data_IF_928089776917
#
_entry.id   IF_928089776917
#
_cell.length_a   1.000
_cell.length_b   1.000
_cell.length_c   1.000
_cell.angle_alpha   90.00
_cell.angle_beta   90.00
_cell.angle_gamma   90.00
#
_symmetry.space_group_name_H-M   'P 1'
#
loop_
_entity.id
_entity.type
_entity.pdbx_description
1 polymer ?
#
# COMPACT_ATOMS: atom_id res chain seq x y z
N UNK A 1 6.04 -4.51 -7.16
CA UNK A 1 5.51 -3.56 -5.97
C UNK A 1 3.86 -3.71 -5.20
N UNK A 2 3.97 -4.31 -4.56
CA UNK A 2 2.48 -3.94 -3.30
C UNK A 2 2.34 -3.14 -2.34
N UNK A 3 1.47 -1.96 -2.89
CA UNK A 3 1.28 -1.34 -1.29
C UNK A 3 -0.54 -1.86 -0.44
N UNK A 4 -0.53 -1.77 0.54
CA UNK A 4 -1.19 -2.55 1.64
C UNK A 4 -1.48 -1.43 2.88
N UNK A 5 -2.63 -0.89 2.80
CA UNK A 5 -2.72 -0.37 3.66
C UNK A 5 -2.98 -0.87 4.96
N UNK A 6 -2.20 -0.76 6.37
CA UNK A 6 -2.83 -1.52 7.69
C UNK A 6 -2.95 -0.10 8.69
N UNK A 7 -3.93 -0.77 9.21
CA UNK A 7 -4.67 -0.02 10.74
C UNK A 7 -3.93 -0.85 12.11
N UNK A 8 -3.52 0.45 13.00
CA UNK A 8 -3.24 0.16 14.47
C UNK A 8 -1.76 -0.39 14.18
N UNK A 9 -1.42 -0.41 15.69
CA UNK A 9 0.03 -0.02 16.64
C UNK A 9 0.52 -1.11 16.81
N UNK A 10 0.30 -2.51 15.78
CA UNK A 10 0.79 -3.67 16.14
C UNK A 10 2.08 -3.99 15.66
N UNK A 11 3.11 -4.60 15.39
CA UNK A 11 4.31 -4.74 15.29
C UNK A 11 3.99 -5.39 13.19
N UNK A 12 4.82 -4.28 12.12
CA UNK A 12 4.61 -4.87 10.77
C UNK A 12 5.71 -6.09 10.21
N UNK A 13 4.50 -7.50 10.87
CA UNK A 13 5.26 -8.61 10.85
C UNK A 13 4.53 -8.96 8.73
N UNK A 14 5.47 -9.17 8.41
CA UNK A 14 6.02 -9.02 6.74
C UNK A 14 5.05 -10.57 6.18
N UNK A 15 5.23 -11.43 6.80
CA UNK A 15 4.84 -12.83 6.76
C UNK A 15 3.85 -12.93 5.88
N UNK A 16 3.16 -12.09 5.18
CA UNK A 16 2.03 -11.88 4.03
C UNK A 16 0.33 -12.54 5.14
N UNK A 17 0.90 -12.85 6.24
CA UNK A 17 -0.55 -12.60 7.16
C UNK A 17 -1.14 -11.75 7.56
N UNK A 18 -0.32 -11.03 8.28
CA UNK A 18 -1.03 -9.90 8.86
C UNK A 18 -1.37 -8.32 7.72
N UNK A 19 -0.64 -8.68 6.72
CA UNK A 19 -1.20 -7.55 5.61
C UNK A 19 -2.08 -8.08 4.55
N UNK A 20 -2.76 -9.27 4.82
CA UNK A 20 -3.92 -9.92 4.17
C UNK A 20 -5.09 -8.95 4.83
N UNK A 21 -6.21 -8.65 3.93
CA UNK A 21 -7.35 -8.21 4.53
C UNK A 21 -8.64 -8.71 3.65
N UNK A 22 -9.62 -8.89 4.57
CA UNK A 22 -10.97 -9.31 3.91
C UNK A 22 -11.93 -8.52 3.79
N UNK A 23 -12.22 -8.82 2.27
CA UNK A 23 -13.36 -7.95 1.85
C UNK A 23 -14.99 -8.69 1.72
N UNK A 24 -15.76 -7.78 1.25
CA UNK A 24 -17.06 -8.17 0.94
C UNK A 24 -17.11 -7.95 -0.53
N UNK A 25 -17.75 -9.03 -1.55
CA UNK A 25 -17.94 -8.25 -2.61
C UNK A 25 -19.17 -7.08 -2.86
N UNK A 26 -19.73 -7.11 -1.59
CA UNK A 26 -20.71 -6.16 -1.66
C UNK A 26 -20.85 -4.92 -1.33
N UNK A 27 -19.35 -4.58 -0.52
CA UNK A 27 -18.75 -3.20 -0.57
C UNK A 27 -17.69 -2.99 -1.85
N UNK A 28 -17.45 -3.64 -2.78
CA UNK A 28 -16.83 -3.38 -4.12
C UNK A 28 -17.56 -2.58 -5.19
N UNK A 29 -17.51 -1.18 -5.28
CA UNK A 29 -17.28 -0.17 -6.48
C UNK A 29 -16.66 -0.20 -7.71
N UNK A 30 -17.13 -0.64 -8.76
CA UNK A 30 -15.80 -0.57 -9.82
C UNK A 30 -16.47 0.16 -10.97
N UNK A 31 -15.43 0.83 -11.57
CA UNK A 31 -16.37 1.80 -13.24
C UNK A 31 -14.76 1.80 -14.22
N UNK A 32 -14.72 1.81 -14.86
CA UNK A 32 -13.37 2.65 -16.00
C UNK A 32 -12.68 3.52 -14.94
N UNK A 33 -11.34 3.11 -15.21
CA UNK A 33 -10.43 4.04 -14.01
C UNK A 33 -10.42 4.14 -12.59
N UNK A 34 -11.85 3.35 -12.03
CA UNK A 34 -11.91 3.68 -10.33
C UNK A 34 -12.36 2.37 -9.56
N UNK A 35 -11.75 2.02 -8.64
CA UNK A 35 -12.45 1.10 -7.97
C UNK A 35 -12.23 1.11 -6.36
N UNK A 36 -13.49 0.69 -5.70
CA UNK A 36 -13.71 1.21 -4.35
C UNK A 36 -13.59 -0.42 -3.34
N UNK A 37 -12.99 -0.25 -2.17
CA UNK A 37 -13.43 -1.51 -1.56
C UNK A 37 -13.25 -1.41 0.07
N UNK A 38 -13.72 -1.82 0.83
CA UNK A 38 -13.82 -1.75 2.52
C UNK A 38 -12.93 -2.85 2.25
N UNK A 39 -11.54 -2.60 3.55
CA UNK A 39 -11.10 -3.46 3.39
C UNK A 39 -11.17 -4.27 5.24
N UNK A 40 -11.69 -4.92 5.56
CA UNK A 40 -11.90 -5.63 6.60
C UNK A 40 -10.64 -5.97 7.61
N UNK A 41 -10.23 -5.70 8.91
CA UNK A 41 -9.13 -5.95 9.32
C UNK A 41 -8.84 -7.49 9.83
N UNK A 42 -7.26 -8.17 9.87
CA UNK A 42 -7.46 -9.51 10.00
C UNK A 42 -8.47 -10.49 10.83
N UNK A 43 -8.75 -11.16 10.90
CA UNK A 43 -9.49 -12.06 11.71
C UNK A 43 -9.03 -12.11 13.14
N UNK A 44 -9.94 -11.72 14.04
CA UNK A 44 -9.74 -11.48 15.16
C UNK A 44 -9.35 -13.28 15.49
N UNK A 45 -7.72 -13.88 15.88
CA UNK A 45 -7.89 -14.98 16.12
C UNK A 45 -8.19 -15.51 17.45
N UNK A 46 -9.41 -16.27 17.87
CA UNK A 46 -9.59 -16.34 19.14
C UNK A 46 -8.75 -17.19 19.47
N UNK A 47 -8.42 -16.90 21.00
CA UNK A 47 -7.65 -17.90 21.88
C UNK A 47 -8.11 -19.53 21.45
N UNK A 48 -8.61 -20.04 20.81
CA UNK A 48 -9.14 -21.13 21.00
C UNK A 48 -8.76 -22.21 19.76
N UNK A 49 -7.83 -21.69 18.64
CA UNK A 49 -7.43 -22.70 17.66
C UNK A 49 -8.59 -23.64 16.81
N UNK A 50 -10.05 -22.79 16.90
CA UNK A 50 -10.60 -23.26 15.76
C UNK A 50 -10.53 -22.81 14.39
N UNK A 51 -10.85 -23.59 12.96
CA UNK A 51 -10.33 -23.42 12.06
C UNK A 51 -11.12 -22.31 11.19
N UNK A 52 -10.68 -21.54 11.11
CA UNK A 52 -11.26 -20.16 10.12
C UNK A 52 -11.51 -20.46 9.24
N UNK A 53 -12.53 -21.79 8.91
CA UNK A 53 -13.30 -21.76 7.66
C UNK A 53 -14.95 -21.31 8.00
N UNK A 54 -15.43 -21.07 10.03
CA UNK A 54 -16.77 -20.65 9.43
C UNK A 54 -16.69 -19.27 9.89
N UNK A 55 -16.33 -19.00 10.81
CA UNK A 55 -16.53 -17.11 11.28
C UNK A 55 -16.29 -16.29 9.88
N UNK A 56 -17.77 -15.90 9.56
CA UNK A 56 -17.98 -14.77 8.93
C UNK A 56 -17.15 -13.44 9.52
N UNK A 57 -16.08 -12.74 9.01
CA UNK A 57 -16.09 -11.99 9.76
C UNK A 57 -16.91 -10.99 9.91
N UNK A 58 -17.06 -10.80 11.61
CA UNK A 58 -18.08 -9.73 11.89
C UNK A 58 -17.77 -8.49 12.30
N UNK A 59 -18.51 -7.85 11.58
CA UNK A 59 -18.23 -6.47 11.13
C UNK A 59 -17.77 -5.93 12.67
N UNK A 60 -16.73 -5.33 12.82
CA UNK A 60 -17.01 -4.23 13.98
C UNK A 60 -16.95 -3.19 13.15
N UNK A 61 -18.12 -1.95 13.22
CA UNK A 61 -18.17 -1.12 12.52
C UNK A 61 -16.99 -0.27 13.32
N UNK A 62 -16.72 0.11 12.10
CA UNK A 62 -15.54 1.78 12.54
C UNK A 62 -14.04 0.89 12.38
N UNK A 63 -13.73 -0.68 12.02
CA UNK A 63 -12.64 -1.19 11.68
C UNK A 63 -12.09 -1.39 10.44
N UNK A 64 -12.63 -1.16 9.44
CA UNK A 64 -12.62 -1.42 8.08
C UNK A 64 -11.72 -0.23 7.79
N UNK A 65 -10.78 -0.28 6.65
CA UNK A 65 -10.33 0.75 5.63
C UNK A 65 -10.64 1.04 4.75
N UNK A 66 -11.37 2.00 4.38
CA UNK A 66 -11.68 2.07 2.74
C UNK A 66 -10.60 2.27 1.87
N UNK A 67 -10.48 1.65 0.76
CA UNK A 67 -9.60 1.90 -0.13
C UNK A 67 -10.44 2.61 -1.60
N UNK A 68 -9.69 3.43 -2.09
CA UNK A 68 -10.03 3.93 -3.53
C UNK A 68 -8.73 3.91 -4.29
N UNK A 69 -8.93 3.85 -5.85
CA UNK A 69 -8.30 3.10 -6.40
C UNK A 69 -8.39 4.31 -7.63
N UNK A 70 -7.83 5.10 -8.28
CA UNK A 70 -7.47 5.72 -9.88
C UNK A 70 -6.20 5.76 -10.21
N UNK A 71 -5.93 5.87 -11.47
CA UNK A 71 -4.69 6.28 -12.41
C UNK A 71 -4.86 6.81 -13.65
N UNK A 72 -3.57 7.38 -13.58
CA UNK A 72 -3.13 8.17 -15.16
C UNK A 72 -2.30 7.20 -16.23
N UNK A 73 -1.74 7.42 -16.75
CA UNK A 73 -1.00 6.46 -17.53
C UNK A 73 0.14 6.14 -16.73
N UNK A 74 1.09 6.54 -16.41
CA UNK A 74 1.99 6.34 -15.56
C UNK A 74 2.10 6.39 -14.00
N UNK A 75 0.85 6.80 -13.06
CA UNK A 75 0.28 6.94 -11.58
C UNK A 75 -0.60 6.34 -11.08
N UNK A 76 -0.77 6.15 -10.36
CA UNK A 76 -1.75 5.49 -9.30
C UNK A 76 -1.83 6.45 -8.54
N UNK A 77 -2.85 6.72 -8.03
CA UNK A 77 -3.44 7.46 -6.96
C UNK A 77 -4.64 6.61 -6.12
N UNK A 78 -4.07 6.67 -4.74
CA UNK A 78 -5.03 5.54 -3.40
C UNK A 78 -5.14 6.94 -2.84
N UNK A 79 -6.78 6.79 -2.07
CA UNK A 79 -7.16 7.63 -0.97
C UNK A 79 -7.86 6.26 -0.10
N UNK A 80 -6.44 6.16 1.15
CA UNK A 80 -7.10 5.58 2.28
C UNK A 80 -7.97 6.12 3.38
N UNK A 81 -9.02 5.90 3.92
CA UNK A 81 -9.48 6.37 4.73
C UNK A 81 -9.89 5.15 6.25
N UNK A 82 -8.96 5.46 7.29
CA UNK A 82 -8.64 4.81 8.19
C UNK A 82 -9.53 5.09 8.99
N UNK A 83 -9.61 3.88 9.87
CA UNK A 83 -10.73 4.00 11.24
C UNK A 83 -10.00 5.16 12.31
N UNK A 84 -10.96 5.75 12.86
CA UNK A 84 -10.76 7.17 13.52
C UNK A 84 -10.09 6.15 15.24
N UNK A 85 -8.70 7.09 15.08
CA UNK A 85 -7.92 6.85 16.18
C UNK A 85 -7.07 5.62 16.31
N UNK A 86 -7.01 5.04 15.36
CA UNK A 86 -5.85 4.28 14.40
C UNK A 86 -5.06 4.56 14.09
N UNK A 87 -3.39 3.96 14.57
CA UNK A 87 -2.24 4.74 13.69
C UNK A 87 -2.70 3.83 11.89
N UNK A 88 -2.25 5.15 11.12
CA UNK A 88 -2.35 4.87 9.48
C UNK A 88 -1.17 4.07 9.26
N UNK A 89 -0.99 3.48 8.31
CA UNK A 89 0.13 2.25 8.20
C UNK A 89 -0.22 2.15 6.66
N UNK A 90 1.84 1.96 5.87
CA UNK A 90 1.68 1.63 4.79
C UNK A 90 2.40 0.62 4.75
N UNK A 91 2.51 -0.47 4.27
CA UNK A 91 3.38 -1.52 3.65
C UNK A 91 3.58 -1.35 2.20
N UNK A 92 4.95 -1.54 2.06
CA UNK A 92 5.69 -1.66 0.80
C UNK A 92 6.00 -2.71 0.67
N UNK A 93 5.81 -3.72 -0.28
CA UNK A 93 6.39 -5.42 -0.43
C UNK A 93 6.64 -5.15 -1.68
N UNK A 94 8.00 -5.47 -1.93
CA UNK A 94 8.60 -5.67 -3.24
C UNK A 94 9.01 -6.77 -3.72
N UNK A 95 8.76 -7.83 -2.66
CA UNK A 95 8.57 -9.32 -2.95
C UNK A 95 7.80 -10.46 -3.36
N UNK A 96 6.65 -9.31 -3.43
CA UNK A 96 5.44 -9.80 -4.14
C UNK A 96 5.55 -10.27 -5.72
N UNK A 97 5.04 -11.96 -5.68
CA UNK A 97 4.38 -12.56 -6.75
C UNK A 97 6.56 -12.77 -7.77
N UNK A 98 6.48 -11.55 -8.27
CA UNK A 98 8.13 -12.82 -9.32
C UNK A 98 8.89 -12.67 -8.33
N UNK A 99 10.24 -13.53 -8.82
CA UNK A 99 11.20 -13.44 -8.60
C UNK A 99 12.14 -11.89 -8.15
N UNK A 100 12.01 -11.51 -6.96
CA UNK A 100 13.09 -10.40 -6.88
C UNK A 100 14.50 -10.62 -7.33
N UNK A 101 15.27 -9.90 -7.84
CA UNK A 101 16.88 -10.15 -8.22
C UNK A 101 17.35 -9.07 -7.51
N UNK A 102 16.82 -7.40 -6.96
CA UNK A 102 17.46 -6.82 -6.43
C UNK A 102 16.32 -5.38 -6.15
N UNK A 103 16.74 -5.26 -5.28
CA UNK A 103 15.77 -3.43 -4.87
C UNK A 103 16.74 -2.38 -4.35
N UNK A 104 16.37 -1.25 -4.60
CA UNK A 104 16.46 -0.18 -3.59
C UNK A 104 15.19 0.79 -3.66
N UNK A 105 15.41 1.21 -1.97
CA UNK A 105 14.68 1.95 -1.23
C UNK A 105 15.17 2.99 0.03
N UNK A 106 14.94 4.38 -0.41
CA UNK A 106 15.16 5.69 0.03
C UNK A 106 13.72 6.38 0.17
N UNK A 107 13.64 6.97 1.66
CA UNK A 107 13.31 8.46 2.09
C UNK A 107 13.95 9.46 1.69
N UNK A 108 12.97 10.23 0.49
CA UNK A 108 14.34 11.41 0.32
C UNK A 108 13.30 12.14 0.84
N UNK A 109 12.12 12.70 1.48
CA UNK A 109 12.13 13.68 2.37
C UNK A 109 11.21 13.10 3.45
N UNK A 110 9.99 13.77 3.79
CA UNK A 110 9.59 13.29 5.08
C UNK A 110 8.10 12.65 4.45
N UNK A 111 7.70 13.04 2.89
CA UNK A 111 6.41 12.47 2.09
C UNK A 111 6.68 11.73 1.02
N UNK A 112 8.14 11.51 0.66
CA UNK A 112 8.55 11.06 -0.17
C UNK A 112 9.62 10.10 -0.19
N UNK A 113 9.06 8.83 -1.30
CA UNK A 113 10.02 7.58 -0.76
C UNK A 113 10.25 7.16 -2.41
N UNK A 114 11.60 7.09 -3.03
CA UNK A 114 12.10 6.14 -4.30
C UNK A 114 12.35 5.33 -3.64
N UNK A 115 12.27 4.47 -5.15
CA UNK A 115 13.51 3.26 -5.47
C UNK A 115 13.28 2.27 -6.99
N UNK A 116 13.73 1.20 -6.92
CA UNK A 116 13.91 0.28 -7.25
C UNK A 116 13.65 -0.88 -7.61
N UNK A 117 13.09 -1.64 -8.42
CA UNK A 117 12.26 -3.00 -7.64
C UNK A 117 13.06 -3.70 -9.38
N UNK A 118 13.76 -4.85 -9.17
CA UNK A 118 14.48 -5.80 -10.01
C UNK A 118 14.02 -7.29 -9.90
N UNK A 119 12.94 -7.47 -11.24
CA UNK A 119 12.71 -8.80 -10.48
C UNK A 119 12.38 -9.77 -12.03
N UNK A 120 12.73 -11.17 -11.50
CA UNK A 120 12.39 -12.22 -13.19
C UNK A 120 11.26 -12.77 -13.33
N UNK A 121 10.47 -13.03 -14.24
CA UNK A 121 9.16 -13.73 -14.60
C UNK A 121 9.49 -14.12 -15.96
N UNK A 122 8.16 -13.42 -16.56
CA UNK A 122 8.23 -13.57 -18.54
C UNK A 122 9.36 -12.67 -18.93
N UNK A 123 10.09 -11.93 -18.24
CA UNK A 123 11.17 -11.15 -18.69
C UNK A 123 12.38 -11.88 -17.96
N UNK A 124 13.42 -12.22 -18.26
CA UNK A 124 14.43 -12.65 -17.45
C UNK A 124 14.99 -11.62 -16.70
N UNK A 125 15.06 -10.13 -16.71
CA UNK A 125 15.80 -9.20 -15.55
C UNK A 125 14.74 -8.24 -16.55
N UNK A 126 13.98 -7.30 -15.43
CA UNK A 126 12.80 -6.91 -15.71
C UNK A 126 13.30 -5.10 -14.21
N UNK A 127 13.38 -4.20 -14.59
CA UNK A 127 13.56 -2.63 -13.90
C UNK A 127 12.30 -1.92 -13.63
N UNK A 128 11.96 -1.39 -12.41
CA UNK A 128 10.68 -1.04 -12.41
C UNK A 128 11.47 0.05 -11.30
N UNK A 129 11.39 1.70 -11.69
CA UNK A 129 11.68 2.53 -10.94
C UNK A 129 9.99 3.07 -10.04
N UNK A 130 10.21 3.48 -8.82
CA UNK A 130 8.76 4.07 -8.52
C UNK A 130 9.63 5.39 -7.56
N UNK A 131 8.40 6.24 -7.50
CA UNK A 131 8.19 7.80 -6.58
C UNK A 131 6.90 7.93 -5.96
N UNK A 132 7.04 7.36 -4.54
CA UNK A 132 5.88 7.10 -3.58
C UNK A 132 6.00 8.92 -3.00
N UNK A 133 4.46 9.48 -2.91
CA UNK A 133 4.44 10.83 -2.59
C UNK A 133 2.91 10.28 -1.37
N UNK A 134 2.76 10.94 -0.60
CA UNK A 134 2.22 10.82 0.93
C UNK A 134 1.42 12.02 1.17
N UNK A 135 0.42 12.08 1.00
CA UNK A 135 -0.41 13.48 1.91
C UNK A 135 -0.13 14.29 2.89
N UNK A 136 0.46 13.14 3.97
CA UNK A 136 0.82 13.40 5.28
C UNK A 136 2.16 12.65 5.90
N UNK A 137 3.14 13.04 6.81
CA UNK A 137 4.64 13.23 6.61
C UNK A 137 4.46 11.99 7.14
N UNK A 138 5.42 11.45 7.08
CA UNK A 138 5.94 9.61 7.65
C UNK A 138 7.01 10.36 8.48
N UNK A 139 5.92 10.04 9.86
CA UNK A 139 6.62 9.56 11.62
C UNK A 139 7.66 8.48 11.59
N UNK A 140 7.44 7.43 11.50
CA UNK A 140 8.21 5.97 11.65
C UNK A 140 8.18 5.18 10.30
N UNK A 141 9.32 4.66 10.21
CA UNK A 141 9.95 4.23 8.67
C UNK A 141 10.70 2.58 9.58
N UNK A 142 10.15 1.80 8.92
CA UNK A 142 10.47 0.27 9.39
C UNK A 142 11.30 -0.17 7.97
N UNK A 143 11.94 -0.33 7.35
CA UNK A 143 13.01 -1.11 6.46
C UNK A 143 12.93 -2.50 6.78
N UNK A 144 12.92 -3.30 5.88
CA UNK A 144 12.88 -4.61 6.50
C UNK A 144 13.71 -5.60 5.41
N UNK A 145 14.82 -5.67 5.97
CA UNK A 145 15.89 -6.35 4.94
C UNK A 145 15.91 -8.02 4.77
N UNK A 146 14.72 -8.73 5.62
CA UNK A 146 14.19 -10.12 5.77
C UNK A 146 14.43 -11.10 4.80
N UNK A 147 15.01 -11.77 4.39
CA UNK A 147 14.38 -13.10 3.13
C UNK A 147 13.24 -14.17 3.72
N UNK A 148 13.24 -13.82 5.19
CA UNK A 148 12.06 -14.85 5.33
C UNK A 148 10.74 -14.20 5.89
N UNK A 149 10.93 -12.87 5.61
CA UNK A 149 9.46 -12.06 6.24
C UNK A 149 8.85 -11.06 4.79
N UNK A 150 9.62 -11.23 3.49
CA UNK A 150 9.57 -10.26 2.72
C UNK A 150 10.64 -9.08 2.52
N UNK A 151 10.59 -8.49 1.74
CA UNK A 151 11.64 -7.30 1.14
C UNK A 151 10.67 -5.97 0.96
N UNK A 152 10.91 -4.86 2.03
CA UNK A 152 10.43 -3.78 1.62
C UNK A 152 10.39 -3.01 2.83
N UNK A 153 9.63 -1.92 3.08
CA UNK A 153 9.16 -0.82 3.98
C UNK A 153 8.26 -0.48 4.39
N UNK A 154 7.99 -0.24 5.84
CA UNK A 154 6.95 -0.14 6.08
C UNK A 154 6.71 1.35 6.90
N UNK A 155 5.71 2.51 6.68
CA UNK A 155 5.55 3.72 7.20
C UNK A 155 4.32 4.30 7.75
N UNK A 156 4.71 4.78 9.00
CA UNK A 156 3.80 5.07 9.68
C UNK A 156 3.07 6.56 10.30
N UNK A 157 1.98 7.02 9.93
CA UNK A 157 1.73 8.39 9.95
C UNK A 157 0.75 9.04 11.15
N UNK A 158 0.86 7.97 11.81
CA UNK A 158 -0.26 8.20 13.29
C UNK A 158 -1.37 8.19 13.00
N UNK A 159 -2.30 8.39 13.99
CA UNK A 159 -4.14 8.70 13.95
C UNK A 159 -4.07 9.80 13.18
N UNK A 160 -4.96 9.59 11.75
CA UNK A 160 -5.09 10.48 10.69
C UNK A 160 -6.62 10.71 10.82
N UNK A 161 -7.07 12.65 10.74
CA UNK A 161 -8.31 13.11 11.14
C UNK A 161 -9.08 12.75 9.43
N UNK A 162 -7.59 12.78 8.48
CA UNK A 162 -8.62 13.13 7.13
C UNK A 162 -7.52 11.64 6.01
N UNK A 163 -8.64 11.41 4.93
CA UNK A 163 -7.96 10.26 3.94
C UNK A 163 -6.68 10.71 3.95
N UNK A 164 -5.56 9.03 3.99
CA UNK A 164 -4.42 9.61 3.07
C UNK A 164 -4.11 9.08 1.87
N UNK A 165 -3.75 10.24 1.14
CA UNK A 165 -3.61 10.29 -0.47
C UNK A 165 -2.43 9.36 -0.84
N UNK A 166 -2.14 8.91 -1.36
CA UNK A 166 -0.79 8.02 -1.90
C UNK A 166 -0.70 8.04 -3.35
N UNK A 167 0.29 9.07 -3.80
CA UNK A 167 0.74 8.91 -5.19
C UNK A 167 1.75 7.79 -5.59
N UNK A 168 1.52 7.37 -6.82
CA UNK A 168 2.97 6.22 -7.08
C UNK A 168 3.39 6.59 -8.56
N UNK A 169 4.49 7.53 -8.71
CA UNK A 169 4.84 7.44 -10.03
C UNK A 169 5.53 6.05 -10.42
N UNK A 170 5.43 5.81 -11.62
CA UNK A 170 6.29 4.49 -12.21
C UNK A 170 7.03 5.02 -13.38
N UNK A 171 8.12 4.06 -13.93
CA UNK A 171 9.15 4.21 -15.36
C UNK A 171 9.96 3.44 -15.01
N UNK A 172 10.22 2.84 -16.04
CA UNK A 172 11.09 1.77 -16.73
C UNK A 172 12.08 2.15 -17.08
N UNK A 173 12.68 3.95 -16.62
CA UNK A 173 13.76 4.91 -17.19
C UNK A 173 15.25 4.56 -16.08
N UNK A 174 14.35 5.72 -14.74
CA UNK A 174 15.02 5.91 -13.88
C UNK A 174 14.23 6.10 -12.73
N UNK A 175 14.40 6.72 -11.69
CA UNK A 175 13.62 7.31 -10.34
C UNK A 175 13.38 8.50 -10.58
N UNK A 176 13.85 9.52 -11.51
CA UNK A 176 13.85 10.83 -11.97
C UNK A 176 12.62 10.90 -12.99
N UNK A 177 12.68 9.84 -13.87
CA UNK A 177 11.25 9.51 -14.53
C UNK A 177 10.20 9.38 -13.87
N UNK A 178 10.49 8.36 -13.04
CA UNK A 178 9.15 8.00 -12.06
C UNK A 178 8.60 9.40 -11.35
N UNK A 179 9.57 10.16 -10.91
CA UNK A 179 9.00 11.20 -10.14
C UNK A 179 8.53 12.15 -11.17
N UNK A 180 9.57 12.82 -12.23
CA UNK A 180 9.00 13.34 -13.73
C UNK A 180 7.25 12.88 -14.04
N UNK A 181 7.02 11.78 -14.46
CA UNK A 181 5.48 11.32 -14.45
C UNK A 181 4.48 11.09 -13.27
N UNK A 182 5.24 11.45 -11.92
CA UNK A 182 4.05 11.93 -10.74
C UNK A 182 3.54 13.79 -10.98
N UNK A 183 4.62 14.45 -11.19
CA UNK A 183 4.74 15.58 -11.20
C UNK A 183 4.02 16.20 -12.31
N UNK A 184 4.30 15.72 -13.58
CA UNK A 184 3.68 15.87 -15.17
C UNK A 184 1.73 15.79 -14.84
N UNK A 185 1.25 14.21 -14.62
CA UNK A 185 0.63 13.68 -14.93
C UNK A 185 -0.58 14.00 -13.72
N UNK A 186 -0.23 14.22 -12.18
CA UNK A 186 -0.93 14.41 -11.13
C UNK A 186 -0.05 15.54 -10.17
N UNK A 187 0.12 16.35 -10.25
CA UNK A 187 0.63 17.55 -9.60
C UNK A 187 0.29 18.14 -8.28
N UNK A 188 -1.59 17.90 -8.08
CA UNK A 188 -2.45 18.29 -7.16
C UNK A 188 -2.65 16.72 -5.73
N UNK A 189 -3.46 17.06 -4.98
CA UNK A 189 -3.63 16.02 -4.33
C UNK A 189 -5.21 15.68 -4.11
N UNK A 190 -5.43 16.18 -5.30
CA UNK A 190 -7.78 16.01 -5.58
C UNK A 190 -7.45 14.72 -6.37
N UNK A 191 -8.01 13.37 -5.06
CA UNK A 191 -8.29 12.36 -6.26
C UNK A 191 -8.94 12.28 -6.87
N UNK A 192 -10.30 13.11 -6.54
CA UNK A 192 -11.60 13.58 -7.26
C UNK A 192 -11.38 13.96 -8.71
N UNK A 193 -10.30 14.77 -8.94
CA UNK A 193 -10.05 15.57 -10.20
C UNK A 193 -9.49 14.27 -11.19
N UNK A 194 -8.76 13.75 -10.66
CA UNK A 194 -7.75 12.56 -11.24
C UNK A 194 -8.61 10.83 -11.98
N UNK A 195 -9.87 10.98 -10.93
CA UNK A 195 -11.06 10.04 -11.31
C UNK A 195 -12.22 10.31 -12.30
#
# INVERSE_FOLDING_TARGET
VLITPVAGSGGMAFDGSSTRSHFSHSSEEASAGYYKVDLLGPPISGADGASIEAARPTRIAGSSITAELTATAHVGVHRYQFPKGQAARIVLNLSHRDKLLGFDISKVSENEVVGERRSSSWAKDQRLFFCIRFSSPIQEEEVLPSILVGRGAGYSFGALEQPLIVKVGISAVSMEGARANLESEVPGWDFDLVR
#
